data_IF_603191503374
#
_entry.id   IF_603191503374
#
_cell.length_a   1.000
_cell.length_b   1.000
_cell.length_c   1.000
_cell.angle_alpha   90.00
_cell.angle_beta   90.00
_cell.angle_gamma   90.00
#
_symmetry.space_group_name_H-M   'P 1'
#
loop_
_entity.id
_entity.type
_entity.pdbx_description
1 polymer ?
#
# COMPACT_ATOMS: atom_id res chain seq x y z
N UNK A 1 -16.61 17.21 -11.83
CA UNK A 1 -15.98 16.06 -12.42
C UNK A 1 -15.60 15.63 -10.75
N UNK A 2 -16.12 14.23 -10.67
CA UNK A 2 -15.81 13.04 -9.89
C UNK A 2 -14.33 13.12 -9.87
N UNK A 3 -13.57 13.32 -8.96
CA UNK A 3 -12.48 13.43 -8.41
C UNK A 3 -12.40 11.22 -8.43
N UNK A 4 -11.78 10.73 -9.36
CA UNK A 4 -12.13 9.28 -8.80
C UNK A 4 -10.91 9.33 -7.14
N UNK A 5 -11.44 8.60 -6.02
CA UNK A 5 -11.07 8.60 -5.10
C UNK A 5 -10.03 7.69 -5.25
N UNK A 6 -8.74 7.86 -4.80
CA UNK A 6 -7.68 7.54 -5.72
C UNK A 6 -7.48 5.94 -5.62
N UNK A 7 -7.19 4.64 -6.11
CA UNK A 7 -7.21 3.34 -5.78
C UNK A 7 -5.59 3.10 -5.59
N UNK A 8 -5.06 4.22 -4.85
CA UNK A 8 -3.94 4.38 -4.46
C UNK A 8 -3.51 5.05 -3.41
N UNK A 9 -3.20 4.55 -2.46
CA UNK A 9 -3.01 4.30 -0.60
C UNK A 9 -1.51 4.74 -0.75
N UNK A 10 -1.16 6.08 -0.21
CA UNK A 10 0.23 6.48 0.32
C UNK A 10 0.48 5.84 1.45
N UNK A 11 1.44 5.27 1.81
CA UNK A 11 2.39 5.01 2.93
C UNK A 11 3.65 5.21 3.29
N UNK A 12 4.17 6.33 2.60
CA UNK A 12 5.72 5.99 2.62
C UNK A 12 6.05 6.65 3.95
N UNK A 13 5.20 7.54 4.48
CA UNK A 13 5.39 8.22 6.36
C UNK A 13 5.17 6.92 6.94
N UNK A 14 4.85 6.10 6.62
CA UNK A 14 4.36 5.23 7.82
C UNK A 14 5.42 3.53 7.64
N UNK A 15 5.92 3.62 9.05
CA UNK A 15 6.49 2.21 9.20
C UNK A 15 5.35 1.26 10.01
N UNK A 16 6.19 -0.12 10.29
CA UNK A 16 5.69 -1.09 11.24
C UNK A 16 5.70 -0.04 12.61
N UNK A 17 4.02 -0.50 13.27
CA UNK A 17 3.06 -0.72 13.10
C UNK A 17 1.80 -0.68 11.79
N UNK A 18 2.21 0.73 12.00
CA UNK A 18 0.90 1.67 11.18
C UNK A 18 0.71 1.25 9.91
N UNK A 19 1.57 0.94 8.87
CA UNK A 19 2.01 0.92 7.69
C UNK A 19 0.72 -0.46 7.68
N UNK A 20 1.11 -1.69 8.65
CA UNK A 20 0.20 -2.85 8.02
C UNK A 20 -1.48 -2.63 8.23
N UNK A 21 -1.42 -1.90 9.06
CA UNK A 21 -2.56 -1.48 9.73
C UNK A 21 -3.52 -1.05 9.16
N UNK A 22 -2.88 0.23 8.43
CA UNK A 22 -3.74 1.20 6.98
C UNK A 22 -4.07 0.16 5.86
N UNK A 23 -2.52 -0.33 5.66
CA UNK A 23 -2.86 -1.16 4.30
C UNK A 23 -4.26 -2.55 4.08
N UNK A 24 -4.01 -2.97 5.69
CA UNK A 24 -4.83 -3.80 5.66
C UNK A 24 -6.52 -3.24 5.46
N UNK A 25 -6.64 -1.90 6.22
CA UNK A 25 -8.26 -1.18 5.97
C UNK A 25 -7.93 -0.46 4.38
N UNK A 26 -7.23 -0.19 3.75
CA UNK A 26 -7.10 -0.17 2.31
C UNK A 26 -7.79 -1.22 1.59
N UNK A 27 -6.94 -2.47 1.79
CA UNK A 27 -7.52 -3.70 1.15
C UNK A 27 -8.92 -3.79 0.98
N UNK A 28 -9.18 -4.17 2.68
CA UNK A 28 -10.55 -4.26 2.76
C UNK A 28 -11.51 -3.55 2.61
N UNK A 29 -11.36 -2.26 2.51
CA UNK A 29 -12.27 -1.55 1.99
C UNK A 29 -12.43 -1.64 0.23
N UNK A 30 -10.99 -1.61 -0.54
CA UNK A 30 -11.10 -2.16 -2.03
C UNK A 30 -11.78 -3.22 -2.38
N UNK A 31 -11.50 -4.58 -1.61
CA UNK A 31 -12.47 -5.51 -1.95
C UNK A 31 -14.07 -5.17 -1.69
N UNK A 32 -14.12 -4.77 -0.62
CA UNK A 32 -15.64 -4.96 -0.49
C UNK A 32 -16.26 -3.83 -1.57
N UNK A 33 -15.35 -2.48 -1.65
CA UNK A 33 -16.23 -1.56 -3.03
C UNK A 33 -15.72 -2.18 -4.60
N UNK A 34 -15.15 -3.60 -4.59
CA UNK A 34 -15.07 -4.42 -5.82
C UNK A 34 -14.67 -3.59 -6.70
N UNK A 35 -13.18 -3.17 -6.39
CA UNK A 35 -12.14 -2.53 -6.83
C UNK A 35 -11.61 -3.49 -7.70
N UNK A 36 -10.84 -3.56 -8.93
CA UNK A 36 -10.56 -4.57 -9.57
C UNK A 36 -8.69 -4.41 -9.55
N UNK A 37 -8.47 -2.72 -9.26
CA UNK A 37 -6.81 -2.73 -8.74
C UNK A 37 -6.69 -2.05 -7.66
N UNK A 38 -5.80 -2.20 -6.82
CA UNK A 38 -5.62 -1.53 -5.45
C UNK A 38 -3.74 -0.73 -6.05
N UNK A 39 -3.23 0.08 -5.37
CA UNK A 39 -1.55 0.40 -5.54
C UNK A 39 -1.40 0.90 -4.54
N UNK A 40 -0.55 0.62 -3.33
CA UNK A 40 0.11 1.09 -2.22
C UNK A 40 1.73 1.43 -2.40
N UNK A 41 1.77 2.30 -1.49
CA UNK A 41 2.92 2.92 -1.62
C UNK A 41 3.87 3.15 -0.46
N UNK A 42 4.78 2.10 -0.31
CA UNK A 42 5.62 2.32 1.32
C UNK A 42 7.11 2.27 1.40
N UNK A 43 7.84 2.42 1.99
CA UNK A 43 9.01 2.27 2.21
C UNK A 43 9.21 1.35 3.27
N UNK A 44 7.62 0.64 4.22
CA UNK A 44 8.31 -0.57 5.13
C UNK A 44 8.58 -1.76 4.13
N UNK A 45 10.00 -2.79 4.55
CA UNK A 45 10.48 -3.57 3.99
C UNK A 45 9.49 -4.81 3.89
N UNK A 46 8.68 -5.05 5.15
CA UNK A 46 7.60 -5.97 4.93
C UNK A 46 6.29 -6.26 4.55
N UNK A 47 6.06 -5.19 3.90
CA UNK A 47 4.73 -4.59 3.60
C UNK A 47 4.01 -5.96 2.88
N UNK A 48 4.95 -6.00 1.49
CA UNK A 48 4.70 -6.97 0.35
C UNK A 48 4.10 -8.67 1.42
N UNK A 49 5.00 -8.80 1.76
CA UNK A 49 4.44 -10.31 3.03
C UNK A 49 3.04 -9.79 3.37
N UNK A 50 2.79 -9.07 4.61
CA UNK A 50 1.56 -8.79 5.08
C UNK A 50 0.14 -8.55 4.15
N UNK A 51 0.24 -7.86 3.27
CA UNK A 51 -0.31 -7.51 2.07
C UNK A 51 -0.73 -9.62 1.97
N UNK A 52 0.49 -9.99 0.84
CA UNK A 52 0.22 -11.55 0.68
C UNK A 52 -0.51 -12.04 1.40
N UNK A 53 0.06 -12.16 3.00
CA UNK A 53 -0.52 -13.43 4.06
C UNK A 53 -2.03 -12.48 4.58
N UNK A 54 -2.64 -11.41 4.42
CA UNK A 54 -3.86 -11.03 4.71
C UNK A 54 -4.56 -11.39 3.38
N UNK A 55 -4.41 -10.71 1.98
CA UNK A 55 -5.29 -11.46 1.11
C UNK A 55 -5.50 -12.98 1.02
N UNK A 56 -4.63 -13.94 1.22
CA UNK A 56 -4.64 -15.03 1.43
C UNK A 56 -5.71 -15.35 2.65
N UNK A 57 -5.48 -14.71 3.90
CA UNK A 57 -6.54 -15.02 4.81
C UNK A 57 -8.06 -14.92 4.64
N UNK A 58 -8.25 -13.76 4.11
CA UNK A 58 -9.73 -13.62 3.12
C UNK A 58 -9.87 -14.14 2.21
N UNK A 59 -9.24 -15.00 1.52
CA UNK A 59 -9.75 -16.17 0.84
C UNK A 59 -9.40 -15.30 -0.73
N UNK A 60 -9.06 -14.18 -1.16
CA UNK A 60 -9.32 -13.37 -2.51
C UNK A 60 -8.39 -13.48 -2.91
N UNK A 61 -8.53 -14.00 -4.46
CA UNK A 61 -7.90 -14.28 -5.35
C UNK A 61 -6.71 -12.92 -6.12
N UNK A 62 -5.46 -13.15 -6.11
CA UNK A 62 -5.10 -11.95 -6.58
C UNK A 62 -3.96 -12.09 -7.21
N UNK A 63 -2.90 -11.08 -7.82
CA UNK A 63 -2.16 -10.77 -8.38
C UNK A 63 -1.40 -9.82 -7.50
N UNK A 64 -0.08 -9.52 -7.61
CA UNK A 64 0.86 -8.51 -6.91
C UNK A 64 1.98 -8.43 -7.69
N UNK A 65 1.93 -7.11 -8.07
CA UNK A 65 3.66 -6.72 -8.45
C UNK A 65 3.93 -6.05 -8.29
N UNK A 66 5.16 -5.75 -8.06
CA UNK A 66 6.30 -4.78 -6.97
C UNK A 66 7.01 -3.99 -7.76
N UNK A 67 6.90 -2.81 -7.63
CA UNK A 67 7.71 -1.74 -7.94
C UNK A 67 8.59 -1.27 -7.41
N UNK A 68 10.29 -1.34 -7.10
CA UNK A 68 10.78 -0.45 -6.05
C UNK A 68 12.05 0.40 -6.81
N UNK A 69 11.77 1.79 -6.25
CA UNK A 69 12.35 2.76 -6.63
C UNK A 69 13.63 3.58 -5.91
N UNK A 70 14.56 3.89 -6.36
CA UNK A 70 15.05 3.83 -5.08
C UNK A 70 15.25 5.68 -4.45
N UNK A 71 15.35 5.57 -3.56
CA UNK A 71 14.78 7.03 -2.80
C UNK A 71 16.42 8.04 -3.14
N UNK A 72 16.16 9.31 -3.08
CA UNK A 72 16.74 10.06 -3.98
C UNK A 72 16.85 11.46 -2.90
N UNK A 73 17.58 11.96 -2.95
CA UNK A 73 17.87 13.75 -2.31
C UNK A 73 16.43 14.54 -2.49
N UNK A 74 15.70 14.31 -3.89
CA UNK A 74 15.20 15.46 -3.84
C UNK A 74 13.78 14.52 -3.67
N UNK A 75 13.97 13.00 -3.36
CA UNK A 75 12.42 12.76 -2.92
C UNK A 75 12.34 13.19 -1.46
N UNK A 76 13.79 12.81 -0.63
CA UNK A 76 13.49 13.22 1.15
C UNK A 76 13.50 14.70 0.88
N UNK A 77 13.69 15.09 0.31
CA UNK A 77 13.92 17.07 0.71
C UNK A 77 12.32 17.55 0.07
N UNK A 78 11.53 16.72 -0.76
CA UNK A 78 9.80 16.96 -0.97
C UNK A 78 9.71 16.49 0.02
N UNK A 79 9.49 15.08 0.73
CA UNK A 79 8.40 14.46 1.13
C UNK A 79 9.21 15.12 3.26
N UNK A 80 10.18 15.53 3.24
CA UNK A 80 9.85 16.19 4.78
C UNK A 80 9.43 17.70 4.88
N UNK A 81 9.61 18.33 3.60
CA UNK A 81 9.11 19.66 3.19
C UNK A 81 7.89 19.47 3.43
N UNK A 82 6.84 18.83 2.77
CA UNK A 82 5.54 18.78 2.02
C UNK A 82 4.60 18.05 3.57
N UNK A 83 5.21 17.12 3.99
CA UNK A 83 4.53 16.09 4.62
C UNK A 83 5.23 16.31 5.80
N UNK A 84 4.47 17.04 7.31
CA UNK A 84 4.79 16.96 8.46
C UNK A 84 4.59 15.51 9.22
N UNK A 85 4.78 14.26 8.65
CA UNK A 85 4.38 12.99 8.49
C UNK A 85 5.44 12.65 8.37
N UNK A 86 6.79 12.60 7.73
CA UNK A 86 8.02 11.90 7.81
C UNK A 86 9.06 12.65 8.80
N UNK A 87 9.86 12.12 9.63
CA UNK A 87 10.68 12.22 10.23
C UNK A 87 12.01 11.62 9.40
N UNK A 88 13.17 12.23 9.85
CA UNK A 88 14.35 11.94 9.39
C UNK A 88 14.69 10.21 9.74
N UNK A 89 14.01 9.46 10.53
CA UNK A 89 14.29 8.25 10.77
C UNK A 89 13.72 7.28 9.93
N UNK A 90 12.63 7.74 9.56
CA UNK A 90 11.87 6.63 8.88
C UNK A 90 12.54 6.52 7.25
N UNK A 91 13.87 7.57 7.08
CA UNK A 91 15.10 7.23 6.01
C UNK A 91 15.88 6.07 6.62
N UNK A 92 16.03 6.50 7.75
CA UNK A 92 17.09 5.20 8.89
C UNK A 92 16.39 4.09 7.87
N UNK A 93 17.69 3.42 7.27
CA UNK A 93 17.24 2.15 6.48
C UNK A 93 16.28 2.06 5.63
N UNK A 94 15.79 2.84 4.79
CA UNK A 94 15.18 2.90 3.84
C UNK A 94 15.86 3.83 2.66
N UNK A 95 16.51 2.77 1.77
CA UNK A 95 16.82 3.28 0.27
C UNK A 95 16.24 2.94 -0.91
N UNK A 96 14.66 2.17 -0.42
CA UNK A 96 14.00 2.51 -1.52
C UNK A 96 12.21 2.72 -1.13
N UNK A 97 11.68 3.16 -1.88
CA UNK A 97 10.11 2.96 -1.50
C UNK A 97 9.60 1.79 -2.77
N UNK A 98 8.40 0.74 -2.38
CA UNK A 98 7.74 0.42 -3.26
C UNK A 98 6.26 0.92 -3.77
N UNK A 99 5.85 0.14 -4.74
CA UNK A 99 4.95 0.32 -4.77
C UNK A 99 4.14 -1.30 -5.28
N UNK A 100 2.96 -1.43 -4.30
CA UNK A 100 2.57 -2.47 -4.71
C UNK A 100 1.15 -2.50 -5.58
N UNK A 101 1.26 -2.97 -6.20
CA UNK A 101 0.28 -3.01 -7.46
C UNK A 101 -0.66 -4.28 -7.48
N UNK A 102 -1.81 -4.71 -6.50
CA UNK A 102 -2.69 -5.32 -6.13
C UNK A 102 -3.88 -5.66 -6.96
N UNK A 103 -3.81 -6.71 -8.37
CA UNK A 103 -4.91 -6.39 -9.29
C UNK A 103 -5.68 -7.90 -8.66
N UNK A 104 -7.26 -7.97 -8.44
CA UNK A 104 -8.11 -8.43 -7.73
C UNK A 104 -8.56 -10.11 -9.09
N UNK A 105 -8.24 -11.04 -9.18
CA UNK A 105 -8.16 -11.74 -10.38
C UNK A 105 -9.74 -12.50 -10.40
N UNK A 106 -10.61 -12.58 -9.13
CA UNK A 106 -11.88 -12.93 -8.99
C UNK A 106 -12.56 -12.13 -7.96
N UNK A 107 -13.83 -12.31 -8.26
CA UNK A 107 -15.19 -11.52 -6.97
C UNK A 107 -15.32 -13.25 -6.48
N UNK A 108 -14.72 -13.51 -5.55
CA UNK A 108 -15.23 -14.20 -4.56
C UNK A 108 -16.72 -13.73 -4.13
N UNK A 109 -17.91 -14.04 -4.02
CA UNK A 109 -19.16 -13.90 -4.13
C UNK A 109 -19.16 -13.93 -1.70
N UNK A 110 -18.89 -12.60 -1.23
CA UNK A 110 -19.01 -12.74 -0.06
C UNK A 110 -19.99 -12.34 0.34
N UNK A 111 -21.55 -13.23 0.15
CA UNK A 111 -22.63 -13.63 0.65
C UNK A 111 -23.54 -14.43 0.19
N UNK A 112 -23.62 -15.34 -0.01
CA UNK A 112 -24.46 -16.25 0.49
C UNK A 112 -24.24 -17.64 0.98
N UNK A 113 -24.39 -17.52 1.88
CA UNK A 113 -24.77 -18.64 3.36
C UNK A 113 -25.94 -17.83 4.08
#
# INVERSE_FOLDING_TARGET
>A
MKSPESNDLDLKAHRCPNAMTMARMGLSRAIKEGVNEYNIYSIEPLLGKHISAYLNDVQCKFEIHIESVRIRDEHKKLWCNESTIFDEDDFEFAEHYCRYRIAFTNKSNYGES
#
